data_IF_587364235773
#
_entry.id   IF_587364235773
#
_cell.length_a   1.000
_cell.length_b   1.000
_cell.length_c   1.000
_cell.angle_alpha   90.00
_cell.angle_beta   90.00
_cell.angle_gamma   90.00
#
_symmetry.space_group_name_H-M   'P 1'
#
loop_
_entity.id
_entity.type
_entity.pdbx_description
1 polymer ?
#
# COMPACT_ATOMS: atom_id res chain seq x y z
N UNK A 1 20.34 -34.40 13.90
CA UNK A 1 20.13 -33.77 12.95
C UNK A 1 18.72 -32.96 12.96
N UNK A 2 18.71 -31.99 13.12
CA UNK A 2 18.01 -30.84 13.38
C UNK A 2 16.84 -30.65 12.45
N UNK A 3 15.84 -30.81 12.73
CA UNK A 3 14.44 -31.00 12.09
C UNK A 3 14.12 -29.40 12.21
N UNK A 4 14.20 -28.40 11.02
CA UNK A 4 13.44 -26.84 11.11
C UNK A 4 12.61 -27.12 10.62
N UNK A 5 11.74 -26.50 11.59
CA UNK A 5 10.24 -26.00 11.05
C UNK A 5 10.08 -25.31 10.22
N UNK A 6 9.26 -25.53 9.16
CA UNK A 6 8.37 -24.68 8.01
C UNK A 6 7.54 -25.07 8.18
N UNK A 7 6.61 -24.15 8.93
CA UNK A 7 4.99 -23.78 8.76
C UNK A 7 5.10 -23.05 7.84
N UNK A 8 4.43 -23.18 6.52
CA UNK A 8 3.99 -22.40 6.03
C UNK A 8 2.41 -22.48 6.00
N UNK A 9 1.83 -21.54 6.49
CA UNK A 9 0.87 -20.89 7.03
C UNK A 9 0.56 -20.30 5.49
N UNK A 10 -0.46 -20.71 4.87
CA UNK A 10 -1.41 -20.18 3.51
C UNK A 10 -2.44 -19.56 4.48
N UNK A 11 -2.72 -18.46 4.31
CA UNK A 11 -3.40 -17.45 4.82
C UNK A 11 -4.64 -17.35 3.38
N UNK A 12 -4.91 -17.57 2.65
CA UNK A 12 -6.10 -17.35 1.86
C UNK A 12 -7.12 -17.10 2.81
N UNK A 13 -7.51 -15.71 2.50
CA UNK A 13 -8.73 -14.96 3.30
C UNK A 13 -9.21 -14.30 2.57
N UNK A 14 -10.32 -14.34 2.26
CA UNK A 14 -11.30 -13.39 1.48
C UNK A 14 -11.68 -12.61 0.51
N UNK A 15 -12.18 -13.44 -0.69
CA UNK A 15 -12.83 -12.61 -1.38
C UNK A 15 -13.99 -11.93 -0.80
N UNK A 16 -14.00 -10.63 -0.49
CA UNK A 16 -14.69 -9.99 0.15
C UNK A 16 -13.93 -8.51 0.18
N UNK A 17 -13.72 -7.46 -0.33
CA UNK A 17 -13.78 -6.19 -0.10
C UNK A 17 -12.59 -5.57 -0.99
N UNK A 18 -13.12 -5.43 -2.19
CA UNK A 18 -11.99 -4.60 -2.97
C UNK A 18 -12.36 -2.88 -2.55
N UNK A 19 -13.38 -2.42 -2.49
CA UNK A 19 -13.63 -1.05 -1.89
C UNK A 19 -13.10 -1.06 -0.68
N UNK A 20 -12.89 -1.96 0.54
CA UNK A 20 -12.95 -1.28 1.78
C UNK A 20 -11.11 -1.81 2.44
N UNK A 21 -10.35 -2.54 1.58
CA UNK A 21 -8.94 -2.71 1.54
C UNK A 21 -8.35 -1.72 1.07
N UNK A 22 -8.94 -1.34 -0.24
CA UNK A 22 -8.24 0.31 -1.00
C UNK A 22 -8.44 1.60 -0.08
N UNK A 23 -9.47 1.44 0.83
CA UNK A 23 -9.80 2.77 2.18
C UNK A 23 -8.81 2.49 3.35
N UNK A 24 -8.22 1.12 3.47
CA UNK A 24 -7.40 0.35 4.86
C UNK A 24 -5.68 1.21 4.72
N UNK A 25 -5.37 1.24 3.12
CA UNK A 25 -4.02 1.89 2.89
C UNK A 25 -4.22 3.66 2.68
N UNK A 26 -5.13 4.04 2.45
CA UNK A 26 -5.31 5.95 2.99
C UNK A 26 -4.46 6.07 3.85
N UNK A 27 -4.10 7.13 4.09
CA UNK A 27 -3.41 8.05 5.88
C UNK A 27 -4.03 7.58 6.80
N UNK A 28 -4.05 7.62 7.65
CA UNK A 28 -5.06 7.23 8.83
C UNK A 28 -5.88 8.76 8.80
N UNK A 29 -6.70 9.45 8.37
CA UNK A 29 -7.06 11.03 8.76
C UNK A 29 -7.24 11.43 9.98
N UNK A 30 -6.43 12.89 10.28
CA UNK A 30 -6.18 13.16 11.54
C UNK A 30 -7.47 12.82 12.10
N UNK A 31 -7.11 12.14 13.35
CA UNK A 31 -8.31 12.26 14.66
C UNK A 31 -8.67 13.36 15.14
N UNK A 32 -9.72 13.56 15.07
CA UNK A 32 -10.54 14.70 15.50
C UNK A 32 -10.48 14.47 17.09
N UNK A 33 -9.53 14.49 17.90
CA UNK A 33 -9.82 14.10 19.33
C UNK A 33 -10.36 15.26 19.60
N UNK A 34 -11.36 15.36 19.69
CA UNK A 34 -12.76 16.91 20.41
C UNK A 34 -12.54 16.36 22.23
N UNK A 35 -11.65 17.11 22.96
CA UNK A 35 -11.63 16.99 24.02
C UNK A 35 -12.81 17.67 24.75
N UNK A 36 -14.30 16.97 24.73
CA UNK A 36 -15.51 17.55 25.26
C UNK A 36 -15.28 18.51 26.53
N UNK A 37 -14.12 18.58 27.19
CA UNK A 37 -14.15 18.80 28.33
C UNK A 37 -13.19 19.67 28.43
N UNK A 38 -12.38 20.30 27.10
CA UNK A 38 -11.56 21.28 27.19
C UNK A 38 -11.84 22.79 27.17
N UNK A 39 -11.40 23.57 27.77
CA UNK A 39 -11.78 24.92 27.16
C UNK A 39 -11.78 25.65 25.57
N UNK A 40 -12.86 26.43 25.43
CA UNK A 40 -12.77 26.38 24.00
C UNK A 40 -11.72 27.21 23.14
N UNK A 41 -11.03 27.69 23.70
CA UNK A 41 -9.51 28.19 23.26
C UNK A 41 -8.10 27.39 22.97
N UNK A 42 -8.35 26.34 23.97
CA UNK A 42 -7.49 24.99 23.72
C UNK A 42 -7.95 23.74 23.02
N UNK A 43 -9.09 24.14 22.40
CA UNK A 43 -9.76 23.02 21.24
C UNK A 43 -9.65 23.72 20.49
N UNK A 44 -10.08 24.98 19.91
CA UNK A 44 -9.10 25.58 18.99
C UNK A 44 -7.90 25.76 18.74
N UNK A 45 -6.90 25.79 19.72
CA UNK A 45 -5.68 25.52 19.20
C UNK A 45 -4.90 23.85 18.64
N UNK A 46 -5.54 23.48 19.59
CA UNK A 46 -5.64 21.75 19.12
C UNK A 46 -5.78 21.63 17.48
N UNK A 47 -7.27 21.83 17.13
CA UNK A 47 -7.70 21.65 15.90
C UNK A 47 -6.86 23.23 15.01
N UNK A 48 -6.22 24.09 14.95
CA UNK A 48 -5.21 24.58 14.09
C UNK A 48 -3.92 23.72 13.91
N UNK A 49 -3.18 23.38 15.08
CA UNK A 49 -2.28 22.44 15.01
C UNK A 49 -2.24 21.06 14.43
N UNK A 50 -3.32 20.25 14.93
CA UNK A 50 -3.70 19.30 13.80
C UNK A 50 -3.94 19.36 11.96
N UNK A 51 -4.80 20.59 12.02
CA UNK A 51 -4.83 21.33 10.06
C UNK A 51 -2.80 21.27 9.92
N UNK A 52 -1.97 22.26 10.80
CA UNK A 52 -0.65 22.29 10.36
C UNK A 52 0.51 20.73 10.08
N UNK A 53 0.09 19.76 11.50
CA UNK A 53 0.89 18.69 11.22
C UNK A 53 0.13 18.22 9.58
N UNK A 54 -1.05 17.55 9.41
CA UNK A 54 -1.65 17.37 8.33
C UNK A 54 -0.82 18.13 6.82
N UNK A 55 -1.01 19.17 6.53
CA UNK A 55 -0.46 19.93 5.75
C UNK A 55 1.29 19.79 5.89
N UNK A 56 2.08 20.04 6.55
CA UNK A 56 3.27 19.73 6.61
C UNK A 56 4.41 18.80 6.78
N UNK A 57 3.53 17.58 7.86
CA UNK A 57 4.35 16.32 7.95
C UNK A 57 3.50 15.38 7.36
N UNK A 58 2.26 15.12 8.19
CA UNK A 58 1.52 14.15 7.06
C UNK A 58 1.17 13.91 5.79
N UNK A 59 0.81 14.97 5.48
CA UNK A 59 0.37 14.51 3.75
C UNK A 59 1.54 14.20 3.08
N UNK A 60 3.00 15.33 2.82
CA UNK A 60 3.73 15.28 2.10
C UNK A 60 4.48 13.76 2.59
N UNK A 61 4.94 13.38 4.03
CA UNK A 61 5.48 12.02 4.14
C UNK A 61 4.71 10.83 3.39
N UNK A 62 3.32 11.12 3.80
CA UNK A 62 2.38 10.07 2.65
C UNK A 62 2.67 10.24 0.96
N UNK A 63 2.80 11.31 0.65
CA UNK A 63 3.20 11.44 -1.21
C UNK A 63 4.63 10.66 -1.27
N UNK A 64 5.98 11.08 -0.63
CA UNK A 64 6.75 10.49 -0.53
C UNK A 64 7.07 9.24 -0.26
N UNK A 65 6.48 8.32 0.95
CA UNK A 65 6.29 6.92 0.86
C UNK A 65 5.93 6.21 0.19
N UNK A 66 4.38 6.85 -0.72
CA UNK A 66 3.90 6.01 -1.61
C UNK A 66 4.61 6.33 -3.38
N UNK A 67 5.76 7.13 -3.26
CA UNK A 67 6.30 7.48 -4.71
C UNK A 67 7.59 6.13 -4.60
N UNK A 68 8.24 6.18 -3.32
CA UNK A 68 9.17 5.25 -2.77
C UNK A 68 8.63 3.78 -3.33
N UNK A 69 7.10 3.43 -2.95
CA UNK A 69 6.20 2.10 -2.84
C UNK A 69 6.29 1.90 -4.27
N UNK A 70 6.05 2.85 -5.22
CA UNK A 70 5.46 2.31 -6.63
C UNK A 70 7.04 2.01 -7.14
N UNK A 71 8.69 3.16 -6.85
CA UNK A 71 9.17 2.44 -7.73
C UNK A 71 9.82 1.29 -7.20
N UNK A 72 10.13 1.11 -6.18
CA UNK A 72 9.98 -0.51 -5.66
C UNK A 72 8.84 -1.45 -6.68
N UNK A 73 8.21 -1.22 -6.43
CA UNK A 73 7.00 -2.48 -7.10
C UNK A 73 7.83 -2.42 -8.76
N UNK A 74 8.05 -1.16 -9.39
CA UNK A 74 8.08 -1.10 -10.67
C UNK A 74 9.93 -1.61 -10.80
N UNK A 75 10.77 -1.95 -10.01
CA UNK A 75 11.38 -2.49 -9.77
C UNK A 75 11.88 -3.93 -9.69
N UNK A 76 11.04 -4.26 -8.89
CA UNK A 76 10.51 -5.62 -8.60
C UNK A 76 10.05 -6.49 -9.87
N UNK A 77 9.24 -5.59 -10.75
CA UNK A 77 8.36 -6.68 -11.95
C UNK A 77 9.37 -6.44 -13.01
N UNK A 78 10.63 -5.67 -12.98
CA UNK A 78 11.60 -5.59 -13.61
C UNK A 78 12.14 -6.75 -14.08
N UNK A 79 12.91 -6.85 -12.32
CA UNK A 79 13.64 -8.23 -11.59
C UNK A 79 12.47 -9.25 -12.13
N UNK A 80 11.37 -9.53 -11.51
CA UNK A 80 10.78 -10.62 -11.88
C UNK A 80 10.83 -10.96 -13.52
N UNK A 81 10.47 -9.71 -14.25
CA UNK A 81 10.43 -10.35 -15.73
C UNK A 81 11.63 -10.52 -16.56
N UNK A 82 12.97 -10.01 -15.67
CA UNK A 82 13.95 -10.36 -16.41
C UNK A 82 14.25 -11.90 -15.75
N UNK A 83 13.66 -12.29 -14.88
CA UNK A 83 14.15 -13.65 -14.36
C UNK A 83 13.27 -14.84 -15.15
N UNK A 84 11.76 -14.04 -15.32
CA UNK A 84 10.49 -15.03 -16.88
C UNK A 84 11.77 -15.31 -17.65
N UNK A 85 12.37 -14.60 -18.29
CA UNK A 85 12.99 -14.63 -19.33
C UNK A 85 14.60 -15.53 -19.78
N UNK A 86 15.15 -15.26 -17.97
CA UNK A 86 16.08 -16.30 -17.90
C UNK A 86 15.39 -17.75 -18.27
N UNK A 87 14.50 -18.47 -17.89
CA UNK A 87 13.60 -19.64 -17.97
C UNK A 87 13.61 -19.82 -19.88
N UNK A 88 13.67 -19.07 -20.56
CA UNK A 88 13.13 -19.00 -21.90
C UNK A 88 13.96 -20.38 -22.48
N UNK A 89 15.17 -20.59 -22.61
CA UNK A 89 16.07 -21.86 -22.85
C UNK A 89 15.50 -23.32 -22.12
N UNK A 90 14.66 -23.23 -21.02
CA UNK A 90 14.49 -24.36 -20.47
C UNK A 90 12.85 -24.79 -20.71
N UNK A 91 12.59 -23.99 -21.78
CA UNK A 91 10.35 -24.19 -21.82
C UNK A 91 10.35 -25.21 -23.25
N UNK A 92 11.10 -25.97 -23.30
CA UNK A 92 11.46 -27.31 -24.15
C UNK A 92 11.26 -28.24 -23.36
N UNK A 93 11.68 -28.11 -21.74
CA UNK A 93 11.59 -29.33 -21.14
C UNK A 93 10.30 -29.47 -20.62
N UNK A 94 9.47 -30.44 -20.39
CA UNK A 94 8.62 -30.74 -20.22
C UNK A 94 7.89 -30.74 -19.13
N UNK A 95 6.40 -30.36 -18.81
CA UNK A 95 5.59 -29.84 -17.76
C UNK A 95 5.55 -30.04 -16.21
N UNK A 96 7.13 -31.05 -16.44
CA UNK A 96 7.24 -31.69 -14.74
C UNK A 96 8.77 -31.21 -14.14
N UNK A 97 9.48 -30.72 -15.10
CA UNK A 97 10.65 -30.31 -14.66
C UNK A 97 10.56 -28.76 -13.12
N UNK A 98 11.55 -29.27 -12.52
CA UNK A 98 12.29 -28.05 -11.59
C UNK A 98 12.11 -26.60 -12.04
N UNK A 99 12.82 -26.68 -13.26
CA UNK A 99 12.80 -25.47 -13.64
C UNK A 99 11.36 -24.75 -14.43
N UNK A 100 10.50 -25.91 -14.90
CA UNK A 100 9.38 -25.61 -14.79
C UNK A 100 8.29 -24.84 -14.08
N UNK A 101 8.71 -25.66 -13.00
CA UNK A 101 8.03 -25.22 -11.37
C UNK A 101 8.36 -23.42 -11.50
N UNK A 102 9.89 -23.44 -10.85
CA UNK A 102 10.07 -22.04 -11.08
C UNK A 102 9.79 -20.89 -11.51
N UNK A 103 10.10 -21.35 -13.01
CA UNK A 103 9.29 -20.60 -14.33
C UNK A 103 7.55 -19.70 -13.71
N UNK A 104 6.76 -20.97 -13.46
CA UNK A 104 5.45 -20.88 -12.95
C UNK A 104 5.11 -19.45 -11.65
N UNK A 105 6.00 -20.38 -10.85
CA UNK A 105 6.20 -19.64 -9.36
C UNK A 105 6.63 -18.05 -10.13
N UNK A 106 7.31 -17.72 -10.83
CA UNK A 106 8.05 -16.35 -11.16
C UNK A 106 6.73 -15.68 -11.97
N UNK A 107 6.29 -16.49 -12.86
CA UNK A 107 5.14 -16.07 -13.64
C UNK A 107 4.31 -15.07 -12.64
N UNK A 108 3.42 -15.86 -11.62
CA UNK A 108 2.77 -15.73 -10.89
C UNK A 108 3.09 -14.50 -9.73
N UNK A 109 4.48 -14.57 -9.09
CA UNK A 109 4.97 -13.49 -8.71
C UNK A 109 4.68 -12.47 -9.42
N UNK A 110 5.16 -12.36 -10.74
CA UNK A 110 5.29 -10.78 -11.34
C UNK A 110 3.68 -10.44 -11.65
N UNK A 111 2.83 -11.40 -11.91
CA UNK A 111 1.32 -11.35 -11.79
C UNK A 111 0.94 -10.58 -10.46
N UNK A 112 1.05 -11.00 -9.56
CA UNK A 112 1.17 -10.45 -8.17
C UNK A 112 1.61 -9.34 -8.20
N UNK A 113 2.65 -9.01 -8.39
CA UNK A 113 3.87 -7.26 -8.06
C UNK A 113 2.81 -6.23 -9.52
N UNK A 114 2.65 -6.79 -10.36
CA UNK A 114 1.70 -5.84 -11.11
C UNK A 114 0.44 -5.66 -10.47
N UNK A 115 0.02 -6.45 -10.11
CA UNK A 115 -1.74 -6.44 -9.41
C UNK A 115 -1.10 -5.02 -8.06
N UNK A 116 -0.25 -5.31 -7.74
CA UNK A 116 0.03 -4.41 -6.12
C UNK A 116 0.62 -2.85 -7.06
N UNK A 117 1.19 -3.04 -8.07
CA UNK A 117 1.44 -1.61 -8.34
C UNK A 117 0.43 -1.06 -9.14
N UNK A 118 -0.79 -1.57 -9.58
CA UNK A 118 -1.97 -1.23 -10.40
C UNK A 118 -2.39 -0.86 -9.05
N UNK A 119 -2.77 -1.53 -7.75
CA UNK A 119 -3.65 -1.08 -6.66
C UNK A 119 -2.98 0.49 -6.34
N UNK A 120 -1.28 -0.06 -6.30
CA UNK A 120 -0.39 1.51 -5.77
C UNK A 120 -1.05 2.64 -6.62
N UNK A 121 -0.97 2.54 -7.85
CA UNK A 121 -1.52 3.82 -8.80
C UNK A 121 -2.96 4.25 -8.57
N UNK A 122 -3.76 3.48 -8.15
CA UNK A 122 -5.26 3.84 -7.64
C UNK A 122 -5.21 4.61 -6.75
N UNK A 123 -4.52 4.51 -5.82
CA UNK A 123 -3.73 5.05 -4.57
C UNK A 123 -3.89 6.47 -4.75
N UNK A 124 -2.65 6.66 -5.64
CA UNK A 124 -2.30 7.79 -6.01
C UNK A 124 -3.34 8.76 -6.46
N UNK A 125 -3.95 8.16 -7.66
CA UNK A 125 -5.15 8.67 -8.14
C UNK A 125 -6.39 9.00 -7.41
N UNK A 126 -6.45 8.32 -6.31
CA UNK A 126 -7.18 8.71 -5.00
C UNK A 126 -6.90 9.87 -4.48
N UNK A 127 -6.05 10.01 -4.06
CA UNK A 127 -5.19 11.14 -3.12
C UNK A 127 -5.35 12.35 -3.26
N UNK A 128 -5.82 13.09 -4.17
CA UNK A 128 -6.47 14.34 -4.71
C UNK A 128 -7.64 14.76 -3.89
N UNK A 129 -8.41 13.81 -4.01
CA UNK A 129 -9.45 13.75 -3.21
C UNK A 129 -10.10 13.43 -1.51
N UNK A 130 -9.25 12.91 -1.94
CA UNK A 130 -9.01 12.43 -0.20
C UNK A 130 -8.67 13.67 0.91
N UNK A 131 -7.05 14.07 -0.03
CA UNK A 131 -6.58 15.53 0.21
C UNK A 131 -7.60 15.93 0.14
N UNK A 132 -8.22 16.33 -0.33
CA UNK A 132 -9.51 17.39 -0.55
C UNK A 132 -10.74 17.11 0.93
N UNK A 133 -11.24 16.24 0.89
CA UNK A 133 -12.05 15.60 2.24
C UNK A 133 -11.39 16.09 3.35
N UNK A 134 -9.82 15.86 3.61
CA UNK A 134 -9.55 16.36 4.88
C UNK A 134 -9.29 17.63 5.28
N UNK A 135 -8.76 18.23 4.73
CA UNK A 135 -8.51 19.49 4.66
C UNK A 135 -10.33 20.20 4.84
N UNK A 136 -11.42 19.92 4.03
CA UNK A 136 -12.16 19.81 4.87
C UNK A 136 -12.93 20.23 5.87
N UNK A 137 -12.59 18.38 6.51
CA UNK A 137 -13.02 18.14 7.55
C UNK A 137 -12.61 18.63 8.88
N UNK A 138 -11.08 19.24 8.52
CA UNK A 138 -10.34 19.68 9.49
C UNK A 138 -10.51 21.24 9.79
N UNK A 139 -11.06 21.83 8.57
CA UNK A 139 -10.80 23.49 8.79
C UNK A 139 -12.45 23.72 8.83
N UNK A 140 -13.28 22.53 9.11
CA UNK A 140 -14.57 22.65 9.74
C UNK A 140 -14.87 22.69 11.34
N UNK A 141 -13.63 21.90 11.75
CA UNK A 141 -13.27 21.29 12.91
C UNK A 141 -12.84 23.03 13.71
N UNK A 142 -12.58 23.97 12.94
CA UNK A 142 -11.58 25.08 13.33
C UNK A 142 -13.07 26.34 13.25
N UNK A 143 -14.09 26.17 12.44
CA UNK A 143 -14.93 27.53 12.51
C UNK A 143 -16.01 27.05 13.76
#
# INVERSE_FOLDING_TARGET
MRTVLLVFSLLVCGAASTDAAELELLPPGPAVESCAECEPAVALTAAQQQLQDYLYVTYPNYLATLAERIQLADATIDVLAARVEAYRPFRSFHEYSPTWTAEQDTRLALLAARHELNTLRRIEAALPRYHQANLARLTAAIR
#
